data_IF_689979363811
#
_entry.id   IF_689979363811
#
_cell.length_a   1.000
_cell.length_b   1.000
_cell.length_c   1.000
_cell.angle_alpha   90.00
_cell.angle_beta   90.00
_cell.angle_gamma   90.00
#
_symmetry.space_group_name_H-M   'P 1'
#
loop_
_entity.id
_entity.type
_entity.pdbx_description
1 polymer ?
#
# COMPACT_ATOMS: atom_id res chain seq x y z
N UNK A 1 -22.88 1.41 14.53
CA UNK A 1 -21.81 0.30 14.61
C UNK A 1 -20.69 0.03 13.50
N UNK A 2 -21.33 -0.29 12.31
CA UNK A 2 -20.01 -0.41 10.80
C UNK A 2 -18.99 0.81 10.79
N UNK A 3 -19.56 2.08 10.64
CA UNK A 3 -18.71 3.35 10.76
C UNK A 3 -17.46 3.38 11.84
N UNK A 4 -17.30 2.50 12.68
CA UNK A 4 -16.59 2.46 13.46
C UNK A 4 -15.22 1.74 13.49
N UNK A 5 -15.85 0.27 12.50
CA UNK A 5 -14.71 -0.61 12.30
C UNK A 5 -14.14 0.13 11.11
N UNK A 6 -14.82 0.89 10.39
CA UNK A 6 -13.94 1.34 8.90
C UNK A 6 -13.07 2.42 8.96
N UNK A 7 -13.63 3.41 10.16
CA UNK A 7 -12.27 3.99 10.94
C UNK A 7 -11.58 3.73 11.51
N UNK A 8 -11.02 2.61 11.76
CA UNK A 8 -10.02 1.61 12.50
C UNK A 8 -9.28 0.43 11.56
N UNK A 9 -9.91 0.29 10.20
CA UNK A 9 -8.93 0.12 9.04
C UNK A 9 -8.24 0.82 8.51
N UNK A 10 -6.93 0.76 8.86
CA UNK A 10 -5.41 1.34 7.90
C UNK A 10 -5.14 1.11 6.83
N UNK A 11 -5.99 0.75 6.19
CA UNK A 11 -6.19 0.26 4.66
C UNK A 11 -6.38 1.90 3.92
N UNK A 12 -5.32 1.96 2.96
CA UNK A 12 -5.71 2.09 1.12
C UNK A 12 -5.71 1.95 0.18
N UNK A 13 -7.02 1.68 -0.12
CA UNK A 13 -7.37 1.06 -1.45
C UNK A 13 -6.91 2.00 -2.73
N UNK A 14 -6.26 1.23 -3.21
CA UNK A 14 -6.46 2.08 -4.27
C UNK A 14 -6.83 1.16 -5.94
N UNK A 15 -6.64 2.33 -6.92
CA UNK A 15 -6.99 1.29 -8.15
C UNK A 15 -6.20 1.67 -9.07
N UNK A 16 -5.17 1.28 -10.44
CA UNK A 16 -4.36 1.68 -10.97
C UNK A 16 -5.31 1.05 -12.49
N UNK A 17 -4.55 1.54 -13.72
CA UNK A 17 -5.10 1.05 -14.46
C UNK A 17 -4.21 1.54 -15.69
N UNK A 18 -4.06 1.05 -16.87
CA UNK A 18 -3.31 0.71 -18.10
C UNK A 18 -3.13 2.30 -19.26
N UNK A 19 -2.48 3.04 -18.85
CA UNK A 19 -2.54 4.56 -19.47
C UNK A 19 -1.69 4.83 -20.76
N UNK A 20 -1.38 4.93 -22.16
CA UNK A 20 -0.53 4.79 -22.94
C UNK A 20 0.47 3.81 -22.64
N UNK A 21 0.45 2.54 -22.21
CA UNK A 21 0.92 1.44 -22.32
C UNK A 21 2.13 1.16 -20.68
N UNK A 22 1.78 2.86 -19.70
CA UNK A 22 2.20 2.63 -18.32
C UNK A 22 1.21 2.25 -17.60
N UNK A 23 1.77 1.50 -16.61
CA UNK A 23 0.40 1.53 -15.43
C UNK A 23 0.84 2.41 -14.34
N UNK A 24 -0.41 3.18 -13.95
CA UNK A 24 -0.46 4.55 -13.07
C UNK A 24 -2.01 3.97 -12.33
N UNK A 25 -1.67 4.38 -11.20
CA UNK A 25 -2.33 4.49 -10.03
C UNK A 25 -3.42 6.09 -10.16
N UNK A 26 -4.74 5.64 -10.28
CA UNK A 26 -5.84 6.31 -10.70
C UNK A 26 -6.41 6.92 -9.94
N UNK A 27 -6.86 6.13 -8.55
CA UNK A 27 -7.90 6.63 -7.44
C UNK A 27 -7.10 6.29 -6.32
N UNK A 28 -7.28 6.81 -5.31
CA UNK A 28 -6.08 6.24 -4.16
C UNK A 28 -7.46 6.65 -3.38
N UNK A 29 -8.30 5.55 -2.18
CA UNK A 29 -9.08 6.00 -1.25
C UNK A 29 -8.44 6.26 0.21
N UNK A 30 -8.89 6.89 1.42
CA UNK A 30 -8.40 7.04 2.30
C UNK A 30 -9.95 7.50 3.54
N UNK A 31 -9.88 7.10 4.69
CA UNK A 31 -10.50 7.48 5.54
C UNK A 31 -10.52 8.91 5.53
N UNK A 32 -11.38 9.62 6.60
CA UNK A 32 -11.06 11.30 7.09
C UNK A 32 -11.12 10.64 8.74
N UNK A 33 -10.44 11.43 9.64
CA UNK A 33 -9.34 12.17 9.49
C UNK A 33 -8.31 11.51 8.52
N UNK A 34 -7.06 12.03 7.80
CA UNK A 34 -6.08 10.76 7.15
C UNK A 34 -5.83 10.36 7.99
N UNK A 35 -4.90 8.80 8.06
CA UNK A 35 -4.59 7.76 8.73
C UNK A 35 -2.84 8.60 8.44
N UNK A 36 -1.95 8.16 9.17
CA UNK A 36 -0.29 8.44 9.63
C UNK A 36 0.18 8.07 8.62
N UNK A 37 -0.17 7.05 7.51
CA UNK A 37 0.33 6.71 6.12
C UNK A 37 0.05 7.71 4.92
N UNK A 38 -1.60 7.66 5.22
CA UNK A 38 -1.82 8.71 4.11
C UNK A 38 -1.21 10.23 4.50
N UNK A 39 -1.22 10.77 5.47
CA UNK A 39 -0.46 11.75 6.18
C UNK A 39 0.70 11.99 5.52
N UNK A 40 1.64 11.42 5.80
CA UNK A 40 2.88 11.15 5.43
C UNK A 40 2.81 10.89 3.61
N UNK A 41 2.41 10.11 3.27
CA UNK A 41 1.99 10.06 1.39
C UNK A 41 1.30 11.29 0.98
N UNK A 42 0.71 12.14 1.75
CA UNK A 42 0.35 12.97 1.27
C UNK A 42 1.28 14.51 0.97
N UNK A 43 2.41 14.26 1.99
CA UNK A 43 3.85 14.93 2.57
C UNK A 43 4.37 15.19 1.24
N UNK A 44 4.55 14.05 0.35
CA UNK A 44 5.61 13.38 -0.43
C UNK A 44 5.10 13.79 -1.94
N UNK A 45 3.66 14.76 -1.81
CA UNK A 45 3.39 14.85 -3.13
C UNK A 45 3.45 16.27 -3.67
N UNK A 46 3.69 16.14 -4.51
CA UNK A 46 3.92 17.89 -5.40
C UNK A 46 2.39 18.57 -5.32
N UNK A 47 1.44 17.57 -5.60
CA UNK A 47 0.41 18.13 -6.07
C UNK A 47 -1.03 18.09 -4.76
N UNK A 48 -0.59 18.29 -3.70
CA UNK A 48 -1.83 18.06 -3.23
C UNK A 48 -2.57 16.66 -3.07
N UNK A 49 -1.91 15.49 -3.46
CA UNK A 49 -2.93 14.06 -3.60
C UNK A 49 -1.89 13.33 -2.83
N UNK A 50 -2.74 12.00 -2.35
CA UNK A 50 -2.00 10.80 -2.32
C UNK A 50 -1.06 10.45 -3.71
N UNK A 51 0.46 9.73 -3.19
CA UNK A 51 1.21 9.08 -4.24
C UNK A 51 1.63 8.39 -3.45
N UNK A 52 1.17 6.91 -4.55
CA UNK A 52 1.71 6.02 -4.30
C UNK A 52 3.33 5.32 -4.65
N UNK A 53 3.86 6.21 -5.67
CA UNK A 53 5.08 6.28 -6.24
C UNK A 53 6.18 6.06 -5.42
N UNK A 54 6.13 6.18 -4.15
CA UNK A 54 7.41 5.79 -3.18
C UNK A 54 7.21 4.30 -2.61
N UNK A 55 6.05 4.21 -2.69
CA UNK A 55 5.97 2.53 -2.21
C UNK A 55 6.77 1.56 -3.21
N UNK A 56 6.46 1.71 -4.80
CA UNK A 56 7.20 0.97 -5.70
C UNK A 56 7.64 1.54 -6.37
N UNK A 57 9.12 2.27 -5.97
CA UNK A 57 10.52 2.90 -6.65
C UNK A 57 10.55 2.25 -7.59
N UNK A 58 11.56 1.55 -7.83
CA UNK A 58 12.05 0.61 -8.98
C UNK A 58 11.30 -0.77 -9.83
N UNK A 59 10.42 -0.95 -8.57
CA UNK A 59 9.60 -2.45 -8.95
C UNK A 59 8.03 -1.68 -8.95
N UNK A 60 7.99 -1.29 -9.70
CA UNK A 60 6.23 -0.97 -10.46
C UNK A 60 6.51 -1.92 -11.60
N UNK A 61 7.38 -2.77 -12.22
CA UNK A 61 7.17 -4.00 -13.30
C UNK A 61 6.31 -5.19 -11.94
N UNK A 62 7.12 -5.56 -10.37
CA UNK A 62 6.75 -6.51 -10.05
C UNK A 62 5.13 -6.44 -9.26
N UNK A 63 5.37 -4.67 -8.70
CA UNK A 63 3.96 -4.70 -7.67
C UNK A 63 3.12 -4.10 -8.54
N UNK A 64 3.32 -3.71 -9.26
CA UNK A 64 1.56 -3.24 -10.05
C UNK A 64 1.51 -3.87 -11.53
N UNK A 65 2.21 -3.85 -12.22
CA UNK A 65 2.42 -4.28 -13.91
C UNK A 65 2.41 -5.81 -13.54
N UNK A 66 3.10 -6.64 -13.02
CA UNK A 66 2.76 -8.04 -13.04
C UNK A 66 1.32 -8.58 -12.49
N UNK A 67 1.21 -8.10 -11.76
CA UNK A 67 -0.18 -7.87 -10.91
C UNK A 67 -1.25 -7.77 -11.50
N UNK A 68 -1.24 -6.99 -12.71
CA UNK A 68 -2.25 -6.58 -13.43
C UNK A 68 -2.24 -7.45 -14.93
N UNK A 69 -1.53 -8.41 -15.30
CA UNK A 69 -1.87 -8.85 -16.48
C UNK A 69 -2.98 -9.95 -16.16
N UNK A 70 -3.65 -10.10 -17.24
CA UNK A 70 -4.64 -11.14 -17.38
C UNK A 70 -4.24 -12.54 -17.16
N UNK A 71 -4.82 -13.66 -16.00
CA UNK A 71 -4.52 -14.60 -16.04
C UNK A 71 -6.21 -15.21 -15.49
N UNK A 72 -6.70 -16.78 -16.54
CA UNK A 72 -7.79 -17.20 -16.41
C UNK A 72 -8.21 -17.78 -15.24
N UNK A 73 -7.10 -18.14 -14.14
CA UNK A 73 -6.89 -19.24 -13.23
C UNK A 73 -6.21 -18.37 -12.06
N UNK A 74 -6.01 -16.80 -11.75
CA UNK A 74 -6.00 -16.43 -10.20
C UNK A 74 -6.77 -16.67 -8.98
N UNK A 75 -6.87 -17.64 -8.41
CA UNK A 75 -7.16 -18.16 -7.44
C UNK A 75 -6.34 -17.40 -6.06
N UNK A 76 -5.68 -16.60 -5.87
CA UNK A 76 -4.94 -15.84 -5.21
C UNK A 76 -4.41 -14.52 -4.96
N UNK A 77 -4.97 -13.36 -4.64
CA UNK A 77 -4.26 -12.06 -4.88
C UNK A 77 -2.65 -11.75 -4.46
N UNK A 78 -2.19 -11.22 -5.55
CA UNK A 78 -0.60 -11.05 -5.44
C UNK A 78 -0.42 -9.97 -3.88
N UNK A 79 0.22 -10.58 -3.34
CA UNK A 79 1.02 -10.25 -1.69
C UNK A 79 2.21 -9.65 -1.77
N UNK A 80 2.65 -8.76 -1.40
CA UNK A 80 3.95 -8.02 -1.15
C UNK A 80 4.02 -6.64 0.42
N UNK A 81 4.79 -7.83 1.16
CA UNK A 81 4.90 -7.41 2.55
C UNK A 81 6.33 -6.29 2.64
N UNK A 82 6.04 -4.81 2.56
CA UNK A 82 6.96 -4.14 2.24
C UNK A 82 6.79 -3.32 3.23
N UNK A 83 8.34 -2.93 3.95
CA UNK A 83 8.96 -2.31 5.22
C UNK A 83 9.28 -0.59 4.59
N UNK A 84 8.65 0.28 4.63
CA UNK A 84 8.49 1.59 4.68
C UNK A 84 9.22 2.66 5.64
N UNK A 85 10.35 2.65 6.05
CA UNK A 85 10.86 3.55 6.66
C UNK A 85 11.06 4.81 6.48
N UNK A 86 10.85 5.96 7.21
CA UNK A 86 10.86 7.47 7.14
C UNK A 86 11.65 8.44 8.42
N UNK A 87 12.71 8.92 7.63
CA UNK A 87 13.43 9.62 8.87
C UNK A 87 13.11 11.58 8.43
N UNK A 88 12.89 12.03 9.60
CA UNK A 88 12.19 13.35 9.67
C UNK A 88 13.76 14.15 10.31
N UNK A 89 14.12 15.45 9.56
CA UNK A 89 14.47 16.48 10.30
C UNK A 89 13.53 17.81 10.51
N UNK A 90 13.15 17.77 11.34
CA UNK A 90 12.04 18.89 11.72
C UNK A 90 10.99 18.60 11.55
N UNK A 91 10.09 19.32 10.82
CA UNK A 91 8.95 19.03 9.97
C UNK A 91 8.93 18.07 8.56
N UNK A 92 10.04 18.24 8.27
CA UNK A 92 10.18 17.70 6.70
C UNK A 92 10.85 16.40 6.44
N UNK A 93 10.45 15.40 5.72
CA UNK A 93 11.02 14.17 5.74
C UNK A 93 12.39 14.23 4.79
N UNK A 94 13.26 13.75 5.59
CA UNK A 94 14.69 14.26 5.01
C UNK A 94 14.90 12.68 4.06
N UNK A 95 14.82 11.65 4.76
CA UNK A 95 14.75 9.82 4.49
C UNK A 95 13.90 9.14 3.60
N UNK A 96 14.01 8.63 2.72
CA UNK A 96 13.01 7.35 2.89
C UNK A 96 13.92 6.17 2.30
N UNK A 97 13.21 5.00 3.03
CA UNK A 97 14.02 3.58 2.56
C UNK A 97 12.32 2.54 2.41
N UNK A 98 12.55 1.73 1.46
CA UNK A 98 11.59 0.96 1.11
C UNK A 98 12.49 -0.57 0.93
N UNK A 99 12.07 -1.57 2.02
CA UNK A 99 12.80 -2.72 1.80
C UNK A 99 11.18 -4.10 1.47
N UNK A 100 11.26 -4.82 0.48
CA UNK A 100 10.54 -5.74 0.94
C UNK A 100 11.00 -6.95 1.50
N UNK A 101 10.25 -7.69 2.04
CA UNK A 101 10.37 -9.19 2.95
C UNK A 101 11.54 -9.71 2.52
N UNK A 102 11.56 -9.90 0.91
CA UNK A 102 12.95 -10.87 0.24
C UNK A 102 14.04 -9.78 0.33
N UNK A 103 14.24 -8.46 0.75
CA UNK A 103 15.11 -7.69 0.95
C UNK A 103 16.13 -8.07 2.03
N UNK A 104 15.65 -9.00 2.99
CA UNK A 104 16.26 -9.26 4.28
C UNK A 104 17.12 -10.41 3.87
N UNK A 105 18.65 -10.92 4.41
CA UNK A 105 18.65 -11.79 4.00
C UNK A 105 18.72 -13.14 5.46
N UNK A 106 17.80 -12.36 6.55
CA UNK A 106 17.36 -13.29 8.05
C UNK A 106 16.38 -12.30 8.30
N UNK A 107 15.64 -13.13 9.51
CA UNK A 107 15.31 -11.99 10.34
C UNK A 107 16.10 -11.52 11.05
N UNK A 108 17.40 -11.65 11.62
CA UNK A 108 17.83 -10.33 12.81
C UNK A 108 17.88 -9.26 12.02
N UNK A 109 18.50 -9.61 10.35
CA UNK A 109 18.76 -8.53 9.80
C UNK A 109 17.34 -7.80 9.08
N UNK A 110 16.47 -7.73 9.43
CA UNK A 110 14.68 -7.69 9.28
C UNK A 110 14.80 -7.01 10.49
N UNK A 111 14.83 -7.55 11.77
CA UNK A 111 14.91 -6.57 13.41
C UNK A 111 15.78 -5.50 13.22
N UNK A 112 17.18 -5.50 12.73
CA UNK A 112 17.84 -4.43 12.76
C UNK A 112 17.52 -3.34 12.45
N UNK A 113 16.95 -3.60 11.14
CA UNK A 113 16.46 -2.59 10.11
C UNK A 113 15.48 -2.02 10.97
N UNK A 114 13.99 -2.73 11.25
CA UNK A 114 13.15 -1.92 11.92
C UNK A 114 13.38 -1.32 13.22
N UNK A 115 13.96 -1.94 14.05
CA UNK A 115 14.95 -0.97 15.13
C UNK A 115 15.17 0.09 14.68
N UNK A 116 16.66 0.19 13.59
CA UNK A 116 17.04 1.55 13.23
C UNK A 116 16.08 2.01 12.87
N UNK A 117 15.24 1.67 11.83
CA UNK A 117 14.09 3.22 11.19
C UNK A 117 13.25 3.60 12.49
N UNK A 118 12.87 2.68 13.60
CA UNK A 118 12.03 3.22 14.80
C UNK A 118 13.03 4.15 15.59
N UNK A 119 14.47 3.98 15.68
CA UNK A 119 14.97 5.39 16.21
C UNK A 119 15.56 5.98 15.59
N UNK A 120 15.01 6.31 14.32
CA UNK A 120 15.58 7.67 13.38
C UNK A 120 13.93 8.39 13.06
N UNK A 121 12.63 7.36 12.80
CA UNK A 121 12.13 8.46 12.19
C UNK A 121 10.84 7.04 12.68
N UNK A 122 9.96 7.42 11.69
CA UNK A 122 8.74 6.21 11.50
C UNK A 122 8.80 4.78 10.47
N UNK A 123 8.49 3.79 11.18
CA UNK A 123 8.25 2.75 10.45
C UNK A 123 7.10 2.47 10.00
N UNK A 124 6.53 2.00 8.87
CA UNK A 124 5.78 1.66 8.77
C UNK A 124 5.56 -0.11 7.67
N UNK A 125 5.22 -0.46 8.58
CA UNK A 125 4.81 -2.65 7.74
C UNK A 125 3.57 -2.16 6.88
N UNK A 126 4.07 -2.76 5.78
CA UNK A 126 2.59 -2.84 4.62
C UNK A 126 2.55 -4.18 4.03
N UNK A 127 1.13 -4.86 4.09
CA UNK A 127 0.68 -5.66 3.14
C UNK A 127 0.05 -5.09 1.96
N UNK A 128 0.62 -4.97 0.86
CA UNK A 128 0.26 -4.50 -0.29
C UNK A 128 -0.52 -5.81 -1.14
N UNK A 129 -1.44 -5.84 -1.37
CA UNK A 129 -2.23 -6.75 -1.96
C UNK A 129 -3.13 -6.74 -3.43
N UNK A 130 -2.44 -6.92 -4.57
CA UNK A 130 -2.74 -6.53 -5.61
C UNK A 130 -3.78 -7.58 -6.49
N UNK A 131 -4.96 -7.42 -6.96
CA UNK A 131 -5.71 -8.60 -7.50
C UNK A 131 -6.28 -7.68 -9.00
N UNK A 132 -5.69 -8.32 -10.64
CA UNK A 132 -6.44 -8.02 -12.14
C UNK A 132 -8.01 -7.72 -11.87
N UNK A 133 -8.44 -6.67 -12.03
CA UNK A 133 -10.27 -6.30 -12.46
C UNK A 133 -9.94 -6.73 -13.63
N UNK A 134 -10.95 -7.96 -14.18
CA UNK A 134 -11.10 -8.37 -15.24
C UNK A 134 -12.12 -7.49 -16.05
N UNK A 135 -13.15 -7.07 -15.32
CA UNK A 135 -14.30 -6.54 -15.38
C UNK A 135 -14.53 -5.40 -14.38
N UNK A 136 -14.96 -4.34 -14.27
CA UNK A 136 -14.53 -3.11 -12.86
C UNK A 136 -16.56 -3.53 -12.49
N UNK A 137 -17.52 -4.10 -12.85
CA UNK A 137 -18.67 -4.32 -11.72
C UNK A 137 -18.40 -5.52 -11.21
N UNK A 138 -17.37 -6.90 -11.30
CA UNK A 138 -17.79 -7.78 -10.70
C UNK A 138 -17.32 -8.10 -9.29
N UNK A 139 -16.30 -7.38 -8.93
CA UNK A 139 -15.45 -7.82 -7.70
C UNK A 139 -15.58 -6.94 -6.39
N UNK A 140 -16.40 -5.83 -6.56
CA UNK A 140 -16.78 -4.58 -6.13
C UNK A 140 -18.71 -4.84 -5.18
N UNK A 141 -18.90 -6.12 -6.12
CA UNK A 141 -20.64 -6.01 -5.66
C UNK A 141 -20.72 -7.45 -4.69
N UNK A 142 -21.00 -6.95 -3.88
CA UNK A 142 -22.12 -7.96 -2.60
C UNK A 142 -21.43 -8.44 -1.43
N UNK A 143 -20.76 -9.66 -2.32
CA UNK A 143 -20.38 -10.92 -1.24
C UNK A 143 -19.11 -10.45 -0.51
N UNK A 144 -17.84 -10.03 -0.77
CA UNK A 144 -16.43 -10.01 -0.19
C UNK A 144 -16.74 -8.38 0.53
N UNK A 145 -17.42 -7.62 0.66
CA UNK A 145 -17.59 -6.38 1.54
C UNK A 145 -18.51 -6.92 2.72
N UNK A 146 -19.52 -7.95 2.41
CA UNK A 146 -20.35 -8.67 3.74
C UNK A 146 -18.73 -9.31 4.38
N UNK A 147 -18.08 -10.63 3.67
CA UNK A 147 -16.99 -11.15 4.62
C UNK A 147 -15.91 -10.11 5.34
N UNK A 148 -15.63 -9.16 4.37
CA UNK A 148 -14.54 -8.52 5.22
C UNK A 148 -15.37 -7.60 6.74
N UNK A 149 -16.69 -7.10 6.47
CA UNK A 149 -17.89 -6.57 7.72
C UNK A 149 -17.49 -7.88 8.54
N UNK A 150 -17.67 -8.91 8.57
CA UNK A 150 -17.67 -10.14 9.27
C UNK A 150 -16.34 -10.32 9.92
N UNK A 151 -15.45 -10.18 9.40
CA UNK A 151 -14.26 -10.23 10.17
C UNK A 151 -13.51 -9.29 11.29
N UNK A 152 -14.37 -8.42 11.41
CA UNK A 152 -13.63 -7.12 12.07
C UNK A 152 -14.73 -7.25 13.00
N UNK A 153 -15.76 -7.94 13.35
CA UNK A 153 -16.36 -7.83 14.39
C UNK A 153 -16.23 -9.32 15.40
#
# INVERSE_FOLDING_TARGET
MHQMLLTRLHCLPYFAEKVDHKIKVKAIGSNFPLSSLATMLHQLSDNDRLDLGVLFKQRVKEMLTNPMRPRDNLQHPFIHELYLAVEFHGENIDKIDTKLREDFDDIDAQRAYIQQARQRGNLFALRITALPLLNPLTVLIGEKLSQLARLTL
#
